data_IF_171969980752
#
_entry.id   IF_171969980752
#
_cell.length_a   1.000
_cell.length_b   1.000
_cell.length_c   1.000
_cell.angle_alpha   90.00
_cell.angle_beta   90.00
_cell.angle_gamma   90.00
#
_symmetry.space_group_name_H-M   'P 1'
#
loop_
_entity.id
_entity.type
_entity.pdbx_description
1 polymer ?
#
# COMPACT_ATOMS: atom_id res chain seq x y z
N UNK A 1 4.43 8.21 0.37
CA UNK A 1 3.92 8.41 1.64
C UNK A 1 2.67 9.10 1.94
N UNK A 2 2.26 9.76 0.86
CA UNK A 2 0.87 10.57 1.12
C UNK A 2 -0.01 9.76 0.96
N UNK A 3 -0.32 8.57 0.02
CA UNK A 3 -1.18 7.30 0.21
C UNK A 3 -1.77 6.41 1.33
N UNK A 4 -0.74 6.32 2.42
CA UNK A 4 -0.71 5.68 3.24
C UNK A 4 -1.50 6.86 4.72
N UNK A 5 -1.01 8.30 4.80
CA UNK A 5 -1.31 9.21 5.32
C UNK A 5 -2.79 9.36 4.79
N UNK A 6 -2.89 9.33 3.41
CA UNK A 6 -4.67 9.44 3.37
C UNK A 6 -5.47 8.23 4.13
N UNK A 7 -5.19 7.03 4.04
CA UNK A 7 -5.63 6.07 4.19
C UNK A 7 -5.74 5.71 6.15
N UNK A 8 -4.71 6.85 6.51
CA UNK A 8 -4.96 7.24 8.06
C UNK A 8 -6.10 7.92 8.19
N UNK A 9 -6.02 9.33 7.73
CA UNK A 9 -7.35 9.61 7.83
C UNK A 9 -9.01 9.47 7.55
N UNK A 10 -8.92 8.50 6.87
CA UNK A 10 -10.06 7.76 6.25
C UNK A 10 -10.22 7.10 7.22
N UNK A 11 -9.61 5.74 7.59
CA UNK A 11 -9.82 5.89 8.81
C UNK A 11 -10.30 5.86 10.57
N UNK A 12 -9.72 6.98 10.49
CA UNK A 12 -9.95 7.83 11.79
C UNK A 12 -11.20 8.05 11.71
N UNK A 13 -11.99 9.14 10.82
CA UNK A 13 -13.14 9.43 10.15
C UNK A 13 -14.18 8.46 10.35
N UNK A 14 -13.71 7.46 9.60
CA UNK A 14 -14.61 6.50 9.72
C UNK A 14 -14.60 5.71 10.99
N UNK A 15 -13.97 5.52 11.72
CA UNK A 15 -13.86 4.96 13.01
C UNK A 15 -15.01 5.99 14.32
N UNK A 16 -14.77 7.27 13.79
CA UNK A 16 -15.66 8.10 14.47
C UNK A 16 -17.23 8.37 14.31
N UNK A 17 -17.52 8.03 12.26
CA UNK A 17 -18.47 7.59 12.46
C UNK A 17 -19.27 6.36 12.78
N UNK A 18 -18.65 5.39 12.89
CA UNK A 18 -19.39 4.02 13.46
C UNK A 18 -19.08 4.21 14.75
N UNK A 19 -18.71 4.89 15.78
CA UNK A 19 -18.93 5.17 17.17
C UNK A 19 -20.25 5.64 17.04
N UNK A 20 -21.01 6.96 16.31
CA UNK A 20 -21.84 7.44 16.25
C UNK A 20 -22.85 6.74 15.10
N UNK A 21 -22.73 6.04 14.46
CA UNK A 21 -23.90 4.88 13.98
C UNK A 21 -24.40 3.73 15.41
N UNK A 22 -23.69 3.22 16.22
CA UNK A 22 -23.66 2.46 17.09
C UNK A 22 -24.88 3.50 18.05
N UNK A 23 -24.44 4.73 18.65
CA UNK A 23 -25.64 5.65 19.17
C UNK A 23 -26.53 6.27 18.88
N UNK A 24 -26.68 5.37 17.25
CA UNK A 24 -28.51 5.13 16.49
C UNK A 24 -28.17 6.00 15.38
N UNK A 25 -27.13 6.97 15.18
CA UNK A 25 -27.39 7.46 14.08
C UNK A 25 -27.42 6.28 12.55
N UNK A 26 -27.92 6.11 12.28
CA UNK A 26 -27.55 4.70 10.90
C UNK A 26 -27.94 5.56 10.26
N UNK A 27 -28.25 6.73 9.97
CA UNK A 27 -28.08 7.80 8.35
C UNK A 27 -26.37 7.80 7.67
N UNK A 28 -25.02 7.29 8.69
CA UNK A 28 -24.03 7.36 8.30
C UNK A 28 -23.78 5.78 7.96
N UNK A 29 -24.48 4.64 7.69
CA UNK A 29 -24.15 3.77 7.58
C UNK A 29 -23.76 3.72 5.97
N UNK A 30 -23.98 4.48 4.87
CA UNK A 30 -23.79 4.84 3.83
C UNK A 30 -22.11 5.54 3.63
N UNK A 31 -22.05 6.37 4.13
CA UNK A 31 -20.59 7.00 4.22
C UNK A 31 -19.69 5.93 5.33
N UNK A 32 -19.85 5.24 6.14
CA UNK A 32 -19.43 4.41 6.40
C UNK A 32 -18.57 3.77 5.09
N UNK A 33 -19.29 2.92 4.75
CA UNK A 33 -19.26 1.61 3.63
C UNK A 33 -18.60 2.83 2.43
N UNK A 34 -19.01 3.66 2.24
CA UNK A 34 -17.72 4.24 1.25
C UNK A 34 -16.62 4.46 1.67
N UNK A 35 -16.52 4.95 2.51
CA UNK A 35 -14.80 5.20 2.86
C UNK A 35 -13.92 3.99 3.33
N UNK A 36 -15.00 2.71 3.98
CA UNK A 36 -14.38 1.89 3.83
C UNK A 36 -14.15 0.95 2.01
N UNK A 37 -14.88 1.41 1.29
CA UNK A 37 -14.44 0.63 -0.37
C UNK A 37 -13.57 1.74 -0.42
N UNK A 38 -12.98 3.25 -0.29
CA UNK A 38 -11.90 3.97 -0.58
C UNK A 38 -10.90 2.99 -0.28
N UNK A 39 -10.64 2.78 1.28
CA UNK A 39 -9.52 2.22 1.88
C UNK A 39 -9.10 0.95 1.07
N UNK A 40 -10.03 0.01 0.87
CA UNK A 40 -9.85 -1.41 -0.22
C UNK A 40 -9.16 -0.87 -1.16
N UNK A 41 -9.78 -0.31 -2.07
CA UNK A 41 -9.16 0.71 -3.26
C UNK A 41 -7.70 0.76 -2.78
N UNK A 42 -7.60 1.46 -1.94
CA UNK A 42 -5.84 2.22 -1.80
C UNK A 42 -5.05 1.24 -1.29
N UNK A 43 -5.81 -0.31 -0.48
CA UNK A 43 -4.87 -1.40 -0.01
C UNK A 43 -4.58 -2.12 -1.34
N UNK A 44 -5.29 -1.97 -2.21
CA UNK A 44 -5.22 -2.85 -3.80
C UNK A 44 -4.04 -2.54 -4.28
N UNK A 45 -4.42 -0.91 -4.47
CA UNK A 45 -2.98 -0.22 -5.21
C UNK A 45 -1.83 -0.24 -4.89
N UNK A 46 -1.54 0.01 -3.66
CA UNK A 46 -0.55 -0.07 -3.03
C UNK A 46 0.00 -1.57 -3.02
N UNK A 47 -0.60 -2.72 -2.84
CA UNK A 47 -0.32 -4.09 -2.87
C UNK A 47 0.04 -4.46 -4.72
N UNK A 48 -0.45 -4.15 -5.55
CA UNK A 48 -0.13 -3.83 -7.10
C UNK A 48 0.86 -3.45 -7.32
N UNK A 49 1.27 -1.92 -6.74
CA UNK A 49 2.21 -1.28 -7.56
C UNK A 49 3.38 -2.14 -6.35
N UNK A 50 3.73 -2.37 -5.48
CA UNK A 50 4.87 -2.98 -4.57
C UNK A 50 5.02 -4.51 -5.40
N UNK A 51 3.85 -5.32 -5.70
CA UNK A 51 4.14 -6.74 -6.00
C UNK A 51 4.62 -6.41 -7.61
N UNK A 52 4.36 -5.68 -8.82
CA UNK A 52 4.86 -5.52 -9.72
C UNK A 52 6.49 -5.21 -9.98
N UNK A 53 7.12 -4.50 -8.62
CA UNK A 53 8.47 -3.59 -8.35
C UNK A 53 8.80 -5.18 -8.13
N UNK A 54 8.10 -6.05 -7.63
CA UNK A 54 9.49 -7.02 -6.75
C UNK A 54 9.34 -7.71 -7.93
N UNK A 55 8.31 -8.39 -8.91
CA UNK A 55 8.30 -8.93 -10.35
C UNK A 55 9.60 -8.28 -11.12
N UNK A 56 9.70 -7.05 -11.51
CA UNK A 56 10.59 -6.57 -12.15
C UNK A 56 12.00 -7.00 -11.05
N UNK A 57 12.03 -6.45 -10.45
CA UNK A 57 13.57 -6.93 -9.12
C UNK A 57 13.81 -8.38 -9.65
N UNK A 58 12.91 -9.32 -9.71
CA UNK A 58 13.34 -10.58 -9.69
C UNK A 58 13.63 -10.74 -11.11
N UNK A 59 13.39 -10.15 -12.15
CA UNK A 59 13.96 -10.02 -13.26
C UNK A 59 14.83 -9.38 -13.46
N UNK A 60 15.45 -8.81 -12.69
CA UNK A 60 16.99 -7.87 -12.45
C UNK A 60 18.00 -9.46 -12.39
N UNK A 61 17.71 -10.02 -11.20
CA UNK A 61 18.29 -11.38 -11.13
C UNK A 61 18.78 -11.86 -11.85
N UNK A 62 18.11 -12.41 -13.12
CA UNK A 62 18.37 -13.45 -14.35
C UNK A 62 19.15 -12.32 -15.45
N UNK A 63 19.15 -11.45 -15.55
CA UNK A 63 19.92 -10.23 -16.49
C UNK A 63 20.80 -9.90 -15.87
N UNK A 64 21.45 -9.65 -14.80
CA UNK A 64 22.22 -8.83 -14.47
C UNK A 64 23.33 -9.53 -12.89
N UNK A 65 22.39 -10.73 -12.57
CA UNK A 65 23.15 -11.44 -11.14
C UNK A 65 22.98 -11.12 -10.30
N UNK A 66 24.01 -11.24 -8.62
CA UNK A 66 23.60 -10.88 -7.92
C UNK A 66 24.03 -9.62 -7.50
N UNK A 67 24.72 -8.97 -8.32
CA UNK A 67 24.95 -7.74 -8.00
C UNK A 67 24.49 -6.96 -9.22
N UNK A 68 23.82 -5.90 -8.60
CA UNK A 68 23.00 -4.71 -9.88
C UNK A 68 24.06 -3.60 -9.65
N UNK A 69 24.39 -2.70 -10.82
CA UNK A 69 24.81 -1.39 -11.10
C UNK A 69 24.17 -0.78 -10.19
N UNK A 70 25.16 0.05 -9.44
CA UNK A 70 24.54 1.38 -9.14
C UNK A 70 23.58 2.49 -9.46
N UNK A 71 23.13 2.32 -10.73
CA UNK A 71 22.64 3.09 -11.28
C UNK A 71 20.85 2.44 -11.00
N UNK A 72 21.12 1.31 -10.89
CA UNK A 72 19.73 0.50 -10.44
C UNK A 72 19.40 0.70 -9.27
N UNK A 73 20.23 0.35 -8.23
CA UNK A 73 20.03 0.77 -7.01
C UNK A 73 19.70 1.35 -6.38
N UNK A 74 20.19 2.46 -6.80
CA UNK A 74 19.44 4.17 -6.26
C UNK A 74 18.00 4.27 -6.58
N UNK A 75 17.93 3.43 -7.44
CA UNK A 75 16.23 3.33 -7.68
C UNK A 75 15.42 2.31 -6.77
N UNK A 76 15.69 1.95 -6.02
CA UNK A 76 15.20 0.61 -5.13
C UNK A 76 15.15 0.80 -3.81
N UNK A 77 14.23 0.81 -3.08
CA UNK A 77 14.17 0.96 -1.20
C UNK A 77 15.09 -0.26 -0.48
N UNK A 78 16.02 0.23 0.74
CA UNK A 78 16.44 -0.86 1.23
C UNK A 78 16.00 -2.03 1.23
N UNK A 79 14.41 -1.98 1.57
CA UNK A 79 13.89 -3.19 1.40
C UNK A 79 14.18 -4.12 0.02
N UNK A 80 13.80 -3.44 -0.91
CA UNK A 80 14.00 -4.34 -2.08
C UNK A 80 15.44 -4.63 -2.37
N UNK A 81 16.39 -3.76 -2.23
CA UNK A 81 17.68 -4.81 -2.20
C UNK A 81 18.00 -5.83 -1.17
N UNK A 82 17.56 -5.98 -0.34
CA UNK A 82 17.19 -7.04 1.21
C UNK A 82 16.45 -8.16 0.27
N UNK A 83 15.20 -7.68 -0.33
CA UNK A 83 14.47 -8.94 -1.09
C UNK A 83 15.10 -9.43 -2.37
N UNK A 84 16.36 -8.85 -3.18
CA UNK A 84 16.88 -9.42 -4.39
C UNK A 84 17.80 -10.15 -3.71
N UNK A 85 18.58 -10.16 -2.66
CA UNK A 85 19.66 -10.91 -1.73
C UNK A 85 19.31 -12.19 -1.09
N UNK A 86 18.04 -12.03 -1.37
CA UNK A 86 16.81 -13.60 -0.86
C UNK A 86 16.84 -14.21 -1.98
N UNK A 87 16.88 -13.95 -3.06
CA UNK A 87 16.48 -14.54 -4.25
C UNK A 87 18.10 -15.29 -5.30
#
# INVERSE_FOLDING_TARGET
RQALEEMRALYERNQADVSEAKSGRTDLIFLIRFRHCCLLRNQRCLLAYLYDRLLRIRALRWEYGSVLPNSIQFHMAAEEVSVLQKF
#
